data_IF_160348442290
#
_entry.id   IF_160348442290
#
_cell.length_a   1.000
_cell.length_b   1.000
_cell.length_c   1.000
_cell.angle_alpha   90.00
_cell.angle_beta   90.00
_cell.angle_gamma   90.00
#
_symmetry.space_group_name_H-M   'P 1'
#
loop_
_entity.id
_entity.type
_entity.pdbx_description
1 polymer ?
#
# COMPACT_ATOMS: atom_id res chain seq x y z
N UNK A 1 -23.42 49.95 -7.27
CA UNK A 1 -21.85 49.78 -6.72
C UNK A 1 -21.69 48.18 -7.16
N UNK A 2 -21.27 48.09 -8.26
CA UNK A 2 -20.64 47.06 -8.95
C UNK A 2 -19.65 46.34 -7.55
N UNK A 3 -20.37 44.76 -7.06
CA UNK A 3 -19.12 44.33 -6.24
C UNK A 3 -17.93 43.90 -7.15
N UNK A 4 -16.66 44.06 -7.61
CA UNK A 4 -15.94 43.65 -8.19
C UNK A 4 -15.54 42.11 -7.30
N UNK A 5 -16.50 41.19 -8.29
CA UNK A 5 -15.92 39.76 -7.99
C UNK A 5 -14.31 39.69 -7.59
N UNK A 6 -13.91 39.89 -6.12
CA UNK A 6 -12.66 40.10 -5.74
C UNK A 6 -11.95 38.18 -6.29
N UNK A 7 -11.24 37.42 -7.43
CA UNK A 7 -10.79 36.67 -7.49
C UNK A 7 -9.85 36.20 -5.83
N UNK A 8 -10.59 35.53 -4.97
CA UNK A 8 -9.67 35.34 -3.63
C UNK A 8 -8.89 34.28 -4.36
N UNK A 9 -7.84 34.25 -4.58
CA UNK A 9 -6.95 33.02 -4.95
C UNK A 9 -6.25 33.16 -4.25
N UNK A 10 -5.74 32.27 -3.07
CA UNK A 10 -4.82 32.09 -2.03
C UNK A 10 -3.00 32.50 -2.64
N UNK A 11 -2.83 33.92 -1.74
CA UNK A 11 -1.78 34.80 -2.72
C UNK A 11 -0.56 34.60 -2.39
N UNK A 12 0.16 34.50 -3.64
CA UNK A 12 1.64 35.12 -2.76
C UNK A 12 2.10 35.32 -1.82
N UNK A 13 2.63 34.95 -1.08
CA UNK A 13 3.40 36.10 0.17
C UNK A 13 3.81 37.24 -0.34
N UNK A 14 3.60 38.19 0.03
CA UNK A 14 4.38 39.91 -0.16
C UNK A 14 5.29 39.80 1.44
N UNK A 15 6.37 40.19 0.84
CA UNK A 15 8.00 40.45 1.95
C UNK A 15 7.68 41.17 2.81
N UNK A 16 6.58 41.71 2.96
CA UNK A 16 6.13 43.34 4.20
C UNK A 16 5.56 43.08 5.40
N UNK A 17 6.21 44.00 6.79
CA UNK A 17 5.69 43.90 7.59
C UNK A 17 5.13 43.02 8.51
N UNK A 18 6.21 42.07 9.61
CA UNK A 18 5.86 40.88 11.06
C UNK A 18 5.31 41.53 11.54
N UNK A 19 3.72 41.07 11.57
CA UNK A 19 2.92 41.06 12.81
C UNK A 19 3.17 40.71 14.08
N UNK A 20 3.26 41.83 15.01
CA UNK A 20 3.74 41.80 16.56
C UNK A 20 2.92 40.65 17.20
N UNK A 21 1.60 40.18 16.39
CA UNK A 21 0.64 39.42 17.10
C UNK A 21 0.87 37.94 16.66
N UNK A 22 0.67 37.28 18.08
CA UNK A 22 0.80 35.96 18.53
C UNK A 22 -0.43 35.00 18.29
N UNK A 23 -0.55 33.63 18.03
CA UNK A 23 -1.78 33.26 18.16
C UNK A 23 -1.65 32.49 19.58
N UNK A 24 -3.17 32.66 20.29
CA UNK A 24 -3.03 32.47 22.05
C UNK A 24 -3.01 31.02 21.77
N UNK A 25 -3.12 29.75 20.61
CA UNK A 25 -2.37 28.44 21.16
C UNK A 25 -1.58 28.37 21.69
N UNK A 26 -1.22 26.80 21.90
CA UNK A 26 -0.27 26.50 22.47
C UNK A 26 1.18 26.10 21.78
N UNK A 27 2.49 26.60 21.92
CA UNK A 27 3.46 26.17 21.23
C UNK A 27 3.61 25.45 20.36
N UNK A 28 4.09 25.11 19.11
CA UNK A 28 4.09 24.19 18.38
C UNK A 28 5.62 23.74 18.41
N UNK A 29 5.63 22.51 19.15
CA UNK A 29 6.87 21.44 19.40
C UNK A 29 7.23 21.13 18.09
N UNK A 30 8.60 21.40 17.39
CA UNK A 30 8.83 20.88 16.40
C UNK A 30 8.91 19.27 16.25
N UNK A 31 9.69 18.62 17.36
CA UNK A 31 9.78 17.41 17.20
C UNK A 31 8.62 16.37 17.03
N UNK A 32 7.56 17.23 17.25
CA UNK A 32 6.07 16.15 16.96
C UNK A 32 5.85 15.85 15.96
N UNK A 33 6.21 17.01 14.96
CA UNK A 33 6.34 16.71 13.09
C UNK A 33 7.01 15.86 13.02
N UNK A 34 6.97 15.03 12.01
CA UNK A 34 7.91 14.09 11.00
C UNK A 34 9.42 14.78 10.69
N UNK A 35 10.26 14.07 10.56
CA UNK A 35 11.56 14.75 10.09
C UNK A 35 11.50 15.33 8.83
N UNK A 36 10.65 14.81 7.79
CA UNK A 36 10.26 15.46 6.41
C UNK A 36 9.24 16.57 6.46
N UNK A 37 8.86 17.06 7.43
CA UNK A 37 7.52 17.76 7.40
C UNK A 37 8.34 18.96 8.09
N UNK A 38 9.12 19.01 8.58
CA UNK A 38 9.79 20.53 8.84
C UNK A 38 11.36 20.77 8.30
N UNK A 39 12.23 21.85 7.64
CA UNK A 39 13.11 22.13 7.31
C UNK A 39 13.91 23.49 8.47
N UNK A 40 14.94 23.03 8.97
CA UNK A 40 15.68 23.49 9.92
C UNK A 40 16.79 24.77 9.70
N UNK A 41 17.19 24.02 8.12
CA UNK A 41 18.27 25.10 7.58
C UNK A 41 17.99 27.05 7.92
N UNK A 42 19.23 27.54 8.18
CA UNK A 42 18.91 28.52 8.44
C UNK A 42 18.04 29.54 7.96
N UNK A 43 18.72 29.52 6.36
CA UNK A 43 18.11 30.40 4.59
C UNK A 43 16.47 29.24 4.50
N UNK A 44 16.14 28.49 4.74
CA UNK A 44 14.76 27.77 4.59
C UNK A 44 13.99 27.55 5.65
N UNK A 45 14.08 27.91 6.89
CA UNK A 45 13.55 27.19 7.79
C UNK A 45 11.65 27.53 7.86
N UNK A 46 11.04 26.30 7.43
CA UNK A 46 9.83 26.14 7.22
C UNK A 46 9.22 24.80 7.84
N UNK A 47 8.46 24.44 8.11
CA UNK A 47 7.44 23.56 8.60
C UNK A 47 5.97 23.54 8.07
N UNK A 48 5.25 22.35 7.79
CA UNK A 48 4.13 21.74 7.78
C UNK A 48 3.30 22.24 8.68
N UNK A 49 2.16 23.43 8.55
CA UNK A 49 1.36 23.38 9.30
C UNK A 49 0.04 22.45 9.69
N UNK A 50 0.29 21.63 11.04
CA UNK A 50 -0.88 20.69 11.34
C UNK A 50 -2.32 20.57 10.96
N UNK A 51 -2.37 22.29 11.00
CA UNK A 51 -4.47 22.54 10.86
C UNK A 51 -4.38 22.58 9.61
N UNK A 52 -3.65 22.94 8.67
CA UNK A 52 -3.91 22.96 7.18
C UNK A 52 -3.02 22.75 5.98
N UNK A 53 -1.87 21.73 6.88
CA UNK A 53 -1.03 20.74 5.58
C UNK A 53 -0.43 21.87 4.93
N UNK A 54 0.45 23.17 4.68
CA UNK A 54 0.77 23.94 4.23
C UNK A 54 1.94 24.25 4.46
N UNK A 55 2.99 23.96 3.26
CA UNK A 55 4.15 24.55 3.61
C UNK A 55 4.52 26.12 4.72
N UNK A 56 5.02 26.31 5.55
CA UNK A 56 5.22 27.85 5.99
C UNK A 56 6.19 28.35 6.67
N UNK A 57 7.03 29.14 6.12
CA UNK A 57 8.36 29.79 7.24
C UNK A 57 8.38 29.71 8.10
N UNK A 58 9.14 29.62 9.39
CA UNK A 58 9.41 29.81 10.50
C UNK A 58 10.29 31.31 10.69
N UNK A 59 9.93 32.32 11.10
CA UNK A 59 10.32 33.24 11.31
C UNK A 59 11.12 33.55 12.40
N UNK A 60 12.27 34.43 12.59
CA UNK A 60 13.11 34.38 13.68
C UNK A 60 13.77 33.11 14.59
N UNK A 61 13.67 32.31 13.42
CA UNK A 61 14.47 31.10 14.18
C UNK A 61 15.43 30.80 15.19
N UNK A 62 16.86 32.01 15.27
CA UNK A 62 17.28 32.33 15.77
C UNK A 62 17.27 33.77 17.41
N UNK A 63 16.09 33.41 17.34
CA UNK A 63 14.94 34.53 18.55
C UNK A 63 14.51 33.71 19.05
N UNK A 64 14.12 34.03 20.53
CA UNK A 64 13.22 33.31 21.78
C UNK A 64 11.97 33.47 21.05
N UNK A 65 11.72 33.70 20.13
CA UNK A 65 9.94 33.64 19.58
C UNK A 65 9.90 33.32 17.97
N UNK A 66 10.28 32.20 18.06
CA UNK A 66 10.17 32.00 16.87
C UNK A 66 8.76 31.53 16.88
N UNK A 67 7.97 31.82 15.00
CA UNK A 67 6.48 31.91 14.72
C UNK A 67 6.55 31.79 13.49
N UNK A 68 5.42 30.46 13.25
CA UNK A 68 4.94 30.50 11.76
C UNK A 68 4.56 31.66 11.22
N UNK A 69 4.68 31.81 10.03
CA UNK A 69 4.41 33.37 9.46
C UNK A 69 2.60 32.52 9.02
N UNK A 70 2.34 34.54 8.94
CA UNK A 70 0.85 34.38 8.59
C UNK A 70 0.49 33.47 6.78
N UNK A 71 -0.35 32.60 7.14
CA UNK A 71 -0.17 31.52 5.73
C UNK A 71 -1.95 31.77 5.78
N UNK A 72 -2.73 30.92 4.32
CA UNK A 72 -3.47 30.70 4.18
C UNK A 72 -3.77 28.78 3.56
N UNK A 73 -5.06 28.32 3.89
CA UNK A 73 -5.32 27.36 3.88
C UNK A 73 -5.93 26.96 1.89
N UNK A 74 -4.68 26.67 1.92
CA UNK A 74 -4.59 26.61 -0.29
C UNK A 74 -3.19 26.77 -0.58
N UNK A 75 -3.28 26.09 -2.15
CA UNK A 75 -2.53 26.48 -2.50
C UNK A 75 -2.26 28.08 -3.59
N UNK A 76 -1.17 28.33 -3.49
CA UNK A 76 -1.23 30.10 -3.92
C UNK A 76 -1.57 30.03 -5.62
N UNK A 77 -2.33 31.14 -5.95
CA UNK A 77 -3.36 31.29 -7.03
C UNK A 77 -3.82 30.14 -7.69
N UNK A 78 -4.50 29.20 -6.62
CA UNK A 78 -5.44 28.35 -7.35
C UNK A 78 -6.66 28.38 -6.07
N UNK A 79 -6.32 28.42 -5.31
CA UNK A 79 -7.51 27.75 -3.98
C UNK A 79 -8.34 29.01 -3.80
N UNK A 80 -9.09 29.12 -2.44
CA UNK A 80 -9.60 30.24 -2.14
C UNK A 80 -8.40 31.07 -0.65
N UNK A 81 -8.48 32.29 -1.04
CA UNK A 81 -7.52 33.15 0.54
C UNK A 81 -8.23 33.19 1.49
N UNK A 82 -8.34 31.65 1.62
CA UNK A 82 -9.09 31.42 2.90
C UNK A 82 -7.74 31.39 4.47
N UNK A 83 -7.81 32.48 5.57
CA UNK A 83 -6.67 32.22 6.21
C UNK A 83 -6.84 31.44 7.65
N UNK A 84 -5.24 30.59 7.54
CA UNK A 84 -5.62 29.50 8.62
C UNK A 84 -5.75 30.42 9.74
N UNK A 85 -7.24 30.17 10.25
CA UNK A 85 -7.30 30.91 11.96
C UNK A 85 -6.07 29.82 12.89
N UNK A 86 -6.29 29.03 12.56
CA UNK A 86 -6.04 27.43 13.56
C UNK A 86 -4.10 27.94 14.05
N UNK A 87 -3.32 28.30 12.67
CA UNK A 87 -2.00 27.87 12.80
C UNK A 87 -1.19 29.21 12.31
N UNK A 88 -1.91 30.38 11.95
CA UNK A 88 -1.35 30.99 11.53
C UNK A 88 -0.80 32.04 12.88
N UNK A 89 0.57 32.67 12.75
CA UNK A 89 1.52 33.59 13.77
C UNK A 89 1.59 32.84 15.26
N UNK A 90 1.42 30.98 15.20
CA UNK A 90 1.67 30.38 16.29
C UNK A 90 2.95 30.41 16.91
N UNK A 91 3.13 30.25 17.81
CA UNK A 91 4.52 30.02 18.56
C UNK A 91 5.32 28.56 18.11
N UNK A 92 6.85 28.72 17.86
CA UNK A 92 7.07 27.03 17.43
C UNK A 92 8.26 27.09 18.67
N UNK A 93 8.57 25.71 19.26
CA UNK A 93 9.36 25.26 20.17
C UNK A 93 10.10 24.78 19.41
N UNK A 94 11.60 25.41 18.91
CA UNK A 94 12.73 24.42 18.39
C UNK A 94 13.81 23.71 19.29
N UNK A 95 13.16 22.68 19.55
CA UNK A 95 13.86 21.62 20.52
C UNK A 95 14.12 20.70 19.76
N UNK A 96 15.07 20.37 18.74
CA UNK A 96 15.63 19.75 18.20
C UNK A 96 16.87 20.33 17.30
N UNK A 97 17.97 19.98 17.18
CA UNK A 97 18.90 20.70 16.74
C UNK A 97 19.36 20.56 15.36
N UNK A 98 19.48 20.98 14.55
CA UNK A 98 19.80 21.43 12.85
C UNK A 98 20.43 19.77 12.55
N UNK A 99 21.69 19.86 13.08
CA UNK A 99 22.78 18.84 12.94
C UNK A 99 21.64 17.01 13.31
N UNK A 100 21.15 17.02 14.40
CA UNK A 100 20.18 15.88 14.74
C UNK A 100 19.23 15.60 13.83
N UNK A 101 18.48 16.92 13.01
CA UNK A 101 17.55 16.67 12.10
C UNK A 101 17.82 15.92 10.92
N UNK A 102 18.88 16.64 10.16
CA UNK A 102 19.95 16.42 9.34
C UNK A 102 20.04 15.13 9.36
N UNK A 103 21.03 14.53 10.72
CA UNK A 103 20.76 12.74 11.14
C UNK A 103 19.74 12.21 10.45
N UNK A 104 18.58 12.37 11.00
CA UNK A 104 17.32 11.60 10.99
C UNK A 104 16.58 11.55 9.33
N UNK A 105 17.26 12.76 8.98
CA UNK A 105 16.77 13.00 7.40
C UNK A 105 17.83 11.82 6.73
N UNK A 106 18.83 11.63 6.71
CA UNK A 106 19.73 10.78 5.78
C UNK A 106 19.71 9.57 6.67
N UNK A 107 19.35 9.13 7.65
CA UNK A 107 18.94 7.96 8.40
C UNK A 107 17.55 7.12 7.60
N UNK A 108 16.71 7.71 7.80
CA UNK A 108 15.56 7.59 7.13
C UNK A 108 15.26 7.18 5.52
N UNK A 109 15.91 8.31 4.93
CA UNK A 109 16.84 7.87 3.24
C UNK A 109 17.53 6.77 3.36
N UNK A 110 18.53 6.52 4.10
CA UNK A 110 19.45 4.89 3.94
C UNK A 110 18.63 3.70 4.03
N UNK A 111 17.76 3.76 5.07
CA UNK A 111 16.82 2.75 5.31
C UNK A 111 15.95 2.25 4.26
N UNK A 112 15.13 3.72 3.40
CA UNK A 112 14.21 3.29 2.79
C UNK A 112 15.18 3.02 1.03
N UNK A 113 16.21 3.43 0.80
CA UNK A 113 17.20 2.97 -0.36
C UNK A 113 17.83 1.87 -0.48
N UNK A 114 17.99 0.91 0.84
CA UNK A 114 18.31 0.02 1.21
C UNK A 114 17.52 -1.51 0.09
N UNK A 115 16.33 -1.17 0.15
CA UNK A 115 14.85 -1.64 -0.71
C UNK A 115 15.44 -1.86 -1.87
N UNK A 116 16.17 -3.23 -1.77
CA UNK A 116 16.70 -3.42 -3.12
C UNK A 116 14.93 -3.42 -4.16
N UNK A 117 15.55 -2.57 -5.44
CA UNK A 117 14.20 -2.37 -5.86
C UNK A 117 14.05 -4.00 -6.60
N UNK A 118 12.84 -4.74 -6.61
CA UNK A 118 11.99 -5.92 -6.94
C UNK A 118 12.34 -5.83 -8.56
N UNK A 119 13.19 -6.80 -9.10
CA UNK A 119 13.66 -6.78 -10.23
C UNK A 119 12.44 -8.30 -10.59
N UNK A 120 11.50 -6.67 -11.58
CA UNK A 120 10.40 -7.29 -12.34
C UNK A 120 10.29 -8.70 -13.39
N UNK A 121 10.48 -9.86 -12.70
CA UNK A 121 10.58 -10.90 -13.51
C UNK A 121 9.57 -11.23 -14.43
N UNK A 122 9.31 -10.72 -15.48
CA UNK A 122 8.39 -11.17 -16.97
C UNK A 122 8.58 -12.15 -16.67
N UNK A 123 6.73 -12.83 -16.46
CA UNK A 123 6.32 -13.76 -16.50
C UNK A 123 7.01 -14.51 -17.57
N UNK A 124 7.24 -15.97 -17.55
CA UNK A 124 7.83 -16.30 -18.53
C UNK A 124 6.48 -16.86 -19.77
N UNK A 125 6.59 -16.66 -21.11
CA UNK A 125 6.06 -16.16 -22.05
C UNK A 125 5.69 -18.17 -22.02
N UNK A 126 4.46 -18.45 -21.78
CA UNK A 126 3.98 -20.02 -21.93
C UNK A 126 3.69 -20.18 -23.40
N UNK A 127 4.12 -21.56 -23.98
CA UNK A 127 4.13 -21.28 -24.76
C UNK A 127 2.44 -21.48 -25.01
N UNK A 128 1.66 -20.83 -26.06
CA UNK A 128 0.37 -20.79 -26.89
C UNK A 128 -0.22 -22.52 -26.45
N UNK A 129 -1.48 -22.58 -25.68
CA UNK A 129 -1.90 -23.90 -25.49
C UNK A 129 -2.26 -24.77 -27.28
N UNK A 130 -2.31 -25.19 -27.56
CA UNK A 130 -2.23 -26.53 -29.12
C UNK A 130 -3.75 -25.54 -28.88
N UNK A 131 -4.30 -25.40 -30.54
CA UNK A 131 -5.73 -25.62 -30.27
C UNK A 131 -7.02 -26.64 -29.92
N UNK A 132 -8.02 -26.35 -29.49
CA UNK A 132 -8.65 -27.67 -29.29
C UNK A 132 -9.00 -28.76 -30.33
N UNK A 133 -8.91 -28.71 -31.73
CA UNK A 133 -8.91 -29.15 -32.70
C UNK A 133 -7.49 -29.64 -32.70
N UNK A 134 -6.39 -29.12 -32.44
CA UNK A 134 -5.14 -30.01 -32.33
C UNK A 134 -5.15 -31.03 -31.27
N UNK A 135 -5.36 -30.94 -29.88
CA UNK A 135 -5.59 -31.52 -29.10
C UNK A 135 -6.64 -32.72 -29.35
N UNK A 136 -7.33 -32.68 -30.00
CA UNK A 136 -8.54 -33.60 -30.33
C UNK A 136 -7.85 -34.59 -31.77
N UNK A 137 -6.96 -33.82 -32.98
CA UNK A 137 -6.41 -34.19 -33.47
C UNK A 137 -4.89 -35.19 -33.10
N UNK A 138 -4.49 -34.80 -31.65
CA UNK A 138 -3.60 -35.86 -30.80
C UNK A 138 -4.51 -37.23 -30.20
N UNK A 139 -5.31 -36.71 -29.89
CA UNK A 139 -6.20 -37.82 -29.45
C UNK A 139 -6.70 -39.09 -30.17
N UNK A 140 -6.46 -38.26 -31.55
CA UNK A 140 -7.50 -39.14 -32.87
C UNK A 140 -5.77 -39.58 -33.68
N UNK A 141 -5.26 -39.37 -33.31
CA UNK A 141 -3.66 -40.04 -33.83
C UNK A 141 -3.82 -41.23 -33.18
N UNK A 142 -3.32 -42.56 -33.35
CA UNK A 142 -3.26 -43.86 -33.04
C UNK A 142 -1.80 -43.35 -32.15
N UNK A 143 -2.05 -42.98 -30.90
CA UNK A 143 -1.19 -43.89 -29.88
C UNK A 143 -1.54 -45.37 -29.98
N UNK A 144 -0.91 -46.03 -30.65
CA UNK A 144 -0.50 -47.68 -30.47
C UNK A 144 -1.68 -47.93 -29.16
N UNK A 145 -2.61 -48.78 -29.01
CA UNK A 145 -3.00 -48.90 -27.87
C UNK A 145 -2.05 -50.38 -27.48
N UNK A 146 -0.58 -50.35 -28.13
CA UNK A 146 0.51 -51.02 -27.33
C UNK A 146 1.19 -50.50 -26.75
N UNK A 147 0.93 -50.60 -25.17
CA UNK A 147 2.18 -51.07 -24.73
C UNK A 147 2.39 -52.61 -24.75
N UNK A 148 3.72 -53.08 -24.74
CA UNK A 148 4.46 -54.25 -25.38
C UNK A 148 3.40 -55.39 -24.70
N UNK A 149 2.76 -55.41 -24.11
CA UNK A 149 2.35 -56.50 -23.01
C UNK A 149 0.63 -56.74 -23.80
N UNK A 150 0.57 -56.11 -25.02
CA UNK A 150 -0.93 -56.47 -25.54
C UNK A 150 -2.33 -56.35 -25.14
N UNK A 151 -2.16 -55.42 -23.21
CA UNK A 151 -3.58 -55.63 -22.81
C UNK A 151 -4.25 -54.15 -22.68
N UNK A 152 -5.68 -53.88 -22.94
CA UNK A 152 -6.38 -52.85 -22.83
C UNK A 152 -6.03 -52.02 -21.83
N UNK A 153 -5.80 -50.54 -21.85
CA UNK A 153 -5.27 -49.72 -21.18
C UNK A 153 -6.32 -49.55 -19.39
N UNK A 154 -7.61 -50.06 -19.70
CA UNK A 154 -8.65 -49.43 -18.40
C UNK A 154 -7.87 -51.08 -17.44
N UNK A 155 -7.89 -52.65 -18.39
CA UNK A 155 -7.22 -53.65 -17.51
C UNK A 155 -6.12 -53.39 -16.52
N UNK A 156 -5.09 -52.37 -17.15
CA UNK A 156 -3.65 -51.82 -16.58
C UNK A 156 -4.13 -51.09 -15.46
N UNK A 157 -5.29 -49.88 -15.97
CA UNK A 157 -5.41 -48.78 -14.65
C UNK A 157 -6.05 -49.54 -13.09
N UNK A 158 -7.02 -50.83 -13.82
CA UNK A 158 -7.68 -51.59 -13.10
C UNK A 158 -6.78 -52.18 -11.83
N UNK A 159 -5.49 -53.11 -12.82
CA UNK A 159 -4.46 -53.58 -11.61
C UNK A 159 -4.13 -53.16 -11.60
N UNK A 160 -3.83 -51.66 -11.73
CA UNK A 160 -2.67 -50.78 -10.64
C UNK A 160 -3.38 -50.25 -9.84
N UNK A 161 -4.92 -49.58 -9.49
CA UNK A 161 -5.55 -49.65 -8.82
C UNK A 161 -5.40 -50.53 -7.54
N UNK A 162 -6.12 -51.88 -8.28
CA UNK A 162 -5.44 -53.13 -7.22
C UNK A 162 -4.31 -53.15 -6.25
N UNK A 163 -3.13 -52.92 -6.95
CA UNK A 163 -1.94 -52.71 -6.41
C UNK A 163 -2.03 -51.88 -5.09
N UNK A 164 -2.72 -50.89 -5.63
CA UNK A 164 -2.65 -49.48 -4.35
C UNK A 164 -3.44 -49.51 -3.74
N UNK A 165 -4.59 -49.53 -3.94
CA UNK A 165 -5.91 -49.98 -3.35
C UNK A 165 -5.40 -50.44 -1.69
N UNK A 166 -4.98 -50.94 -1.30
CA UNK A 166 -4.51 -51.04 0.36
C UNK A 166 -3.56 -50.55 0.66
N UNK A 167 -2.27 -49.63 0.29
CA UNK A 167 -1.84 -48.80 0.95
C UNK A 167 -3.00 -46.75 1.34
N UNK A 168 -3.61 -47.30 0.01
CA UNK A 168 -4.39 -46.09 0.42
C UNK A 168 -5.44 -46.54 1.44
N UNK A 169 -6.12 -47.33 1.34
CA UNK A 169 -6.91 -47.91 2.48
C UNK A 169 -6.25 -47.51 4.24
N UNK A 170 -4.87 -47.85 4.27
CA UNK A 170 -4.02 -47.92 5.56
C UNK A 170 -3.70 -46.08 4.97
N UNK A 171 -3.41 -45.56 4.84
CA UNK A 171 -3.36 -44.06 4.96
C UNK A 171 -4.45 -43.77 5.29
N UNK A 172 -5.74 -43.63 4.46
CA UNK A 172 -6.73 -43.13 5.08
C UNK A 172 -7.39 -43.51 6.62
N UNK A 173 -6.73 -44.69 6.81
CA UNK A 173 -7.11 -45.46 8.55
C UNK A 173 -6.44 -44.56 9.13
N UNK A 174 -4.85 -44.36 8.92
CA UNK A 174 -3.67 -43.49 9.96
C UNK A 174 -4.52 -41.86 9.84
N UNK A 175 -4.93 -41.44 8.64
CA UNK A 175 -5.46 -40.02 8.38
C UNK A 175 -6.94 -40.12 9.51
N UNK A 176 -7.51 -40.90 9.73
CA UNK A 176 -8.61 -40.97 10.08
C UNK A 176 -8.73 -40.97 12.28
N UNK A 177 -6.90 -41.58 12.62
CA UNK A 177 -6.62 -41.24 13.70
C UNK A 177 -5.78 -39.89 14.28
N UNK A 178 -7.47 -39.44 15.34
CA UNK A 178 -6.79 -38.25 15.05
C UNK A 178 -6.21 -38.20 16.81
N UNK A 179 -5.03 -37.83 16.85
CA UNK A 179 -4.54 -37.85 18.09
C UNK A 179 -5.21 -37.10 19.24
N UNK A 180 -5.31 -37.77 20.71
CA UNK A 180 -6.00 -36.94 21.75
C UNK A 180 -6.13 -36.04 21.95
N UNK A 181 -6.93 -35.11 21.93
CA UNK A 181 -7.01 -33.58 22.43
C UNK A 181 -7.32 -32.88 21.01
N UNK A 182 -6.69 -32.97 20.05
CA UNK A 182 -6.93 -32.42 18.25
C UNK A 182 -8.47 -32.37 17.58
N UNK A 183 -9.12 -31.67 18.39
CA UNK A 183 -10.46 -31.56 17.17
C UNK A 183 -10.00 -30.61 16.08
N UNK A 184 -10.42 -31.34 14.78
CA UNK A 184 -10.76 -30.42 13.78
C UNK A 184 -10.71 -29.54 13.90
N UNK A 185 -10.25 -28.72 13.33
CA UNK A 185 -10.99 -26.93 12.95
C UNK A 185 -11.44 -27.30 12.31
N UNK A 186 -12.99 -26.97 12.33
CA UNK A 186 -14.28 -26.76 11.57
C UNK A 186 -13.91 -26.87 10.30
N UNK A 187 -14.18 -27.54 9.50
CA UNK A 187 -14.15 -26.95 7.87
C UNK A 187 -15.97 -27.00 7.81
N UNK A 188 -15.76 -25.22 7.41
CA UNK A 188 -17.27 -24.91 7.01
C UNK A 188 -18.25 -26.16 6.39
N UNK A 189 -19.25 -26.27 6.68
CA UNK A 189 -20.27 -27.47 6.08
C UNK A 189 -20.15 -27.19 4.58
N UNK A 190 -19.34 -28.19 3.82
CA UNK A 190 -19.80 -27.93 2.42
C UNK A 190 -21.07 -28.69 2.08
N UNK A 191 -21.79 -27.62 1.08
CA UNK A 191 -23.37 -28.01 0.78
C UNK A 191 -23.00 -29.76 -0.19
N UNK A 192 -23.55 -30.63 0.48
CA UNK A 192 -23.98 -31.75 0.07
C UNK A 192 -25.01 -32.11 -0.92
N UNK A 193 -25.68 -31.01 -1.30
CA UNK A 193 -26.49 -30.63 -2.54
C UNK A 193 -25.76 -30.65 -3.55
N UNK A 194 -25.39 -31.00 -4.60
CA UNK A 194 -25.22 -30.42 -6.37
C UNK A 194 -26.14 -29.50 -6.80
N UNK A 195 -25.45 -28.48 -6.67
CA UNK A 195 -26.45 -27.64 -7.40
C UNK A 195 -25.97 -27.69 -8.99
N UNK A 196 -27.12 -28.39 -9.82
CA UNK A 196 -27.05 -28.01 -11.74
C UNK A 196 -27.64 -26.86 -11.91
N UNK A 197 -26.33 -25.99 -12.51
CA UNK A 197 -26.86 -24.81 -13.64
C UNK A 197 -28.12 -25.08 -14.58
N UNK A 198 -29.37 -24.20 -14.14
CA UNK A 198 -30.24 -24.19 -15.12
C UNK A 198 -29.55 -23.80 -16.48
N UNK A 199 -29.99 -24.53 -17.20
CA UNK A 199 -29.40 -24.32 -18.57
C UNK A 199 -30.57 -23.02 -18.91
N UNK A 200 -30.27 -21.55 -19.07
CA UNK A 200 -30.92 -21.10 -19.64
C UNK A 200 -31.73 -21.27 -21.01
N UNK A 201 -33.32 -20.97 -21.22
CA UNK A 201 -33.72 -21.41 -22.30
C UNK A 201 -33.72 -20.85 -22.95
N UNK A 202 -33.19 -20.83 -24.69
CA UNK A 202 -33.16 -19.65 -25.44
C UNK A 202 -34.34 -19.39 -25.91
#
# INVERSE_FOLDING_TARGET
>A
MSASTIERTARTRRSRTRSRTVNARPALVISTLKPHQYDLRPACASLICPDCKTWVPITGLQTHKPKVVPHDTGLANKDASVRCRLGSNRLVTVDVTVKKWQERLEDGNSETVHRRKTTVLRKPKVALAPAVSQIAAQKQAPADDEHGDGRPMWLLREMKWASTESAVRDADTRRAQLPAGAAPLGAPPVPLKKLTPKRRAS
#
